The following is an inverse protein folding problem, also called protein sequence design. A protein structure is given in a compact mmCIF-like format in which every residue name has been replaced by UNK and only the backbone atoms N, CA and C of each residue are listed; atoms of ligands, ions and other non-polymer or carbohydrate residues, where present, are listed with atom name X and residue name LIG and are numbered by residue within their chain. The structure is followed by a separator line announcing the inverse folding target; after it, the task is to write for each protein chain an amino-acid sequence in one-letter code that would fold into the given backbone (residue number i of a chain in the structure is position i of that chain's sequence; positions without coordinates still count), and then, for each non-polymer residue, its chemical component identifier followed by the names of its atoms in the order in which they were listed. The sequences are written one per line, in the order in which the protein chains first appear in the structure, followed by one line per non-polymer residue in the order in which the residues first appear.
data_IF_935997043534
#
_entry.id   IF_935997043534
#
_cell.length_a   1.000
_cell.length_b   1.000
_cell.length_c   1.000
_cell.angle_alpha   90.00
_cell.angle_beta   90.00
_cell.angle_gamma   90.00
#
_symmetry.space_group_name_H-M   'P 1'
#
loop_
_entity.id
_entity.type
_entity.pdbx_description
1 polymer ?
#
# COMPACT_ATOMS: atom_id res chain seq x y z
N UNK A 1 10.75 64.10 31.83
CA UNK A 1 9.27 62.86 32.08
C UNK A 1 9.02 62.54 30.06
N UNK A 2 9.64 61.52 29.58
CA UNK A 2 9.05 60.53 29.96
C UNK A 2 7.89 60.01 28.60
N UNK A 3 8.47 59.53 27.68
CA UNK A 3 7.67 58.14 26.98
C UNK A 3 7.02 58.39 25.49
N UNK A 4 7.22 58.34 24.38
CA UNK A 4 6.92 57.34 23.92
C UNK A 4 6.08 57.62 22.14
N UNK A 5 6.60 57.98 21.24
CA UNK A 5 6.65 57.82 19.92
C UNK A 5 6.89 55.72 19.73
N UNK A 6 5.77 55.27 19.10
CA UNK A 6 5.85 54.34 18.46
C UNK A 6 6.05 53.66 16.73
N UNK A 7 7.61 53.55 16.86
CA UNK A 7 8.21 53.58 15.87
C UNK A 7 7.67 52.05 15.67
N UNK A 8 6.47 51.81 14.53
CA UNK A 8 6.76 51.10 13.83
C UNK A 8 7.76 50.19 12.24
N UNK A 9 8.61 49.80 13.28
CA UNK A 9 9.51 48.89 12.86
C UNK A 9 8.90 47.09 11.95
N UNK A 10 8.22 47.40 11.16
CA UNK A 10 7.95 46.04 10.23
C UNK A 10 8.61 45.50 9.92
N UNK A 11 9.46 45.06 10.83
CA UNK A 11 10.91 43.18 10.56
C UNK A 11 9.86 42.49 10.44
N UNK A 12 9.35 41.92 9.42
CA UNK A 12 8.68 40.55 9.19
C UNK A 12 9.93 39.75 9.41
N UNK A 13 9.91 39.04 10.75
CA UNK A 13 10.38 38.08 11.36
C UNK A 13 10.23 36.70 10.55
N UNK A 14 11.09 36.35 9.83
CA UNK A 14 10.41 34.84 9.13
C UNK A 14 10.41 34.13 10.84
N UNK A 15 8.89 33.56 11.24
CA UNK A 15 9.40 32.79 11.93
C UNK A 15 8.85 31.42 10.72
N UNK A 16 10.02 30.59 10.45
CA UNK A 16 9.50 29.33 9.70
C UNK A 16 8.99 28.46 10.87
N UNK A 17 7.80 28.64 10.55
CA UNK A 17 6.80 27.75 11.24
C UNK A 17 7.77 26.17 11.24
N UNK A 18 8.60 25.57 11.86
CA UNK A 18 8.90 24.04 11.49
C UNK A 18 7.65 23.20 12.17
N UNK A 19 6.10 23.29 11.36
CA UNK A 19 5.63 22.20 11.63
C UNK A 19 6.84 20.54 11.67
N UNK A 20 6.83 20.21 12.82
CA UNK A 20 7.41 19.01 12.79
C UNK A 20 6.43 17.83 11.93
N UNK A 21 7.05 17.44 11.12
CA UNK A 21 6.34 16.07 10.09
C UNK A 21 5.93 15.02 10.70
N UNK A 22 5.22 14.60 11.32
CA UNK A 22 5.11 13.88 12.68
C UNK A 22 4.80 12.34 11.53
N UNK A 23 4.77 12.46 9.72
CA UNK A 23 5.39 11.89 8.99
C UNK A 23 6.60 10.78 9.21
N UNK A 24 7.81 11.91 9.05
CA UNK A 24 9.03 11.81 8.82
C UNK A 24 9.80 11.01 10.06
N UNK A 25 8.49 11.58 11.64
CA UNK A 25 9.16 10.96 12.93
C UNK A 25 9.05 9.80 13.34
N UNK A 26 7.37 8.95 12.63
CA UNK A 26 7.03 7.84 12.58
C UNK A 26 7.84 6.83 11.87
N UNK A 27 9.25 7.27 11.18
CA UNK A 27 9.77 6.02 10.66
C UNK A 27 11.49 5.47 11.19
N UNK A 28 11.62 4.68 11.26
CA UNK A 28 12.85 3.68 12.01
C UNK A 28 13.87 3.30 10.65
N UNK A 29 14.90 3.48 10.97
CA UNK A 29 15.88 3.27 10.03
C UNK A 29 16.41 1.75 10.13
N UNK A 30 16.05 1.37 8.95
CA UNK A 30 16.45 -0.63 9.16
C UNK A 30 18.45 -0.36 8.19
N UNK A 31 19.09 -1.46 8.48
CA UNK A 31 20.05 -1.96 8.25
C UNK A 31 20.82 -1.88 6.92
N UNK A 32 19.42 -1.38 5.82
CA UNK A 32 20.11 -1.72 4.60
C UNK A 32 19.41 -0.15 3.71
N UNK A 33 19.53 0.88 4.38
CA UNK A 33 18.78 2.37 4.42
C UNK A 33 17.61 2.44 3.90
N UNK A 34 16.75 1.53 4.27
CA UNK A 34 15.25 1.48 4.33
C UNK A 34 15.27 2.21 5.06
N UNK A 35 13.69 3.25 5.26
CA UNK A 35 13.11 3.32 6.52
C UNK A 35 12.00 2.45 6.90
N UNK A 36 11.20 2.31 7.79
CA UNK A 36 10.20 1.87 8.13
C UNK A 36 9.14 2.18 8.90
N UNK A 37 8.17 2.74 8.97
CA UNK A 37 6.98 2.77 9.79
C UNK A 37 5.80 1.50 9.78
N UNK A 38 5.23 1.30 11.16
CA UNK A 38 4.09 0.97 11.50
C UNK A 38 2.59 1.42 11.26
N UNK A 39 1.96 1.11 10.72
CA UNK A 39 0.43 1.97 10.61
C UNK A 39 -0.45 1.02 10.35
N UNK A 40 -1.68 1.34 10.37
CA UNK A 40 -2.58 0.84 10.10
C UNK A 40 -2.58 0.62 8.09
N UNK A 41 -3.70 -0.57 7.51
CA UNK A 41 -3.67 -0.96 6.19
C UNK A 41 -4.70 0.35 5.84
N UNK A 42 -4.24 1.14 4.70
CA UNK A 42 -4.85 2.41 4.48
C UNK A 42 -6.12 2.12 3.51
N UNK A 43 -6.09 0.63 2.85
CA UNK A 43 -7.23 0.80 1.77
C UNK A 43 -6.76 -1.01 1.97
N UNK A 44 -7.86 -2.06 1.09
CA UNK A 44 -8.05 -3.58 1.53
C UNK A 44 -7.87 -4.00 2.78
N UNK A 45 -8.77 -3.60 4.11
CA UNK A 45 -8.38 -4.04 5.12
C UNK A 45 -8.73 -5.28 5.30
N UNK A 46 -9.99 -6.08 4.84
CA UNK A 46 -10.86 -6.90 4.54
C UNK A 46 -9.79 -8.24 4.08
N UNK A 47 -9.04 -7.75 2.97
CA UNK A 47 -8.16 -8.66 1.59
C UNK A 47 -7.23 -9.71 2.73
N UNK A 48 -7.56 -10.61 2.66
CA UNK A 48 -6.19 -11.48 2.86
C UNK A 48 -6.68 -13.55 1.81
N UNK A 49 -5.77 -13.10 1.26
CA UNK A 49 -5.27 -14.48 0.62
C UNK A 49 -5.45 -15.29 1.56
N UNK A 50 -6.27 -16.30 1.42
CA UNK A 50 -6.39 -17.81 2.86
C UNK A 50 -5.92 -19.63 2.03
N UNK A 51 -5.80 -19.43 0.38
CA UNK A 51 -4.65 -20.31 -0.18
C UNK A 51 -3.98 -20.15 -0.86
N UNK A 52 -3.13 -20.84 -1.60
CA UNK A 52 -1.93 -21.64 -2.18
C UNK A 52 -2.72 -22.25 -3.45
N UNK A 53 -2.66 -21.61 -4.68
CA UNK A 53 -3.36 -22.19 -5.68
C UNK A 53 -1.73 -22.61 -6.80
N UNK A 54 -0.60 -22.37 -6.48
CA UNK A 54 0.74 -23.20 -7.09
C UNK A 54 0.60 -24.54 -6.16
N UNK A 55 0.16 -24.80 -5.12
CA UNK A 55 0.74 -25.86 -4.45
C UNK A 55 -0.67 -26.67 -4.06
N UNK A 56 -1.88 -26.09 -4.45
CA UNK A 56 -3.55 -26.84 -3.92
C UNK A 56 -3.79 -26.71 -2.95
N UNK A 57 -3.77 -26.08 -1.71
CA UNK A 57 -3.17 -26.18 -0.54
C UNK A 57 -4.10 -24.81 0.47
N UNK A 58 -4.84 -25.29 1.30
CA UNK A 58 -5.30 -24.12 2.10
C UNK A 58 -4.05 -23.56 3.38
N UNK A 59 -3.90 -22.06 3.53
CA UNK A 59 -2.94 -21.77 4.48
C UNK A 59 -3.69 -22.55 5.94
N UNK A 60 -3.06 -23.19 6.36
CA UNK A 60 -3.16 -23.27 7.97
C UNK A 60 -2.89 -21.84 8.71
N UNK A 61 -4.56 -21.37 9.15
CA UNK A 61 -4.75 -20.25 10.25
C UNK A 61 -3.81 -20.40 11.14
N UNK A 62 -2.52 -19.88 11.11
CA UNK A 62 -1.89 -19.45 12.23
C UNK A 62 -1.81 -18.39 12.33
N UNK A 63 -3.15 -18.14 13.42
CA UNK A 63 -3.40 -17.47 14.35
C UNK A 63 -2.23 -16.81 15.35
N UNK A 64 -1.26 -15.88 14.60
CA UNK A 64 -1.31 -14.82 15.60
C UNK A 64 -1.69 -13.59 15.15
N UNK A 65 -3.08 -13.83 15.44
CA UNK A 65 -3.73 -12.57 16.20
C UNK A 65 -3.40 -11.15 16.77
N UNK A 66 -1.87 -11.11 16.66
CA UNK A 66 -1.09 -10.20 17.28
C UNK A 66 -1.82 -8.71 16.07
N UNK A 67 -2.41 -7.27 16.56
CA UNK A 67 -2.07 -6.38 15.73
C UNK A 67 -2.00 -6.64 14.11
N UNK A 68 -2.55 -6.52 13.18
CA UNK A 68 -2.23 -6.15 12.05
C UNK A 68 -1.64 -5.27 11.77
N UNK A 69 -0.24 -5.53 12.06
CA UNK A 69 0.71 -4.00 11.76
C UNK A 69 1.65 -3.69 10.29
N UNK A 70 0.92 -2.86 9.99
CA UNK A 70 0.93 -3.18 8.68
C UNK A 70 2.68 -2.18 7.97
N UNK A 71 3.28 -2.28 7.10
CA UNK A 71 4.87 -2.00 6.98
C UNK A 71 4.23 -0.95 6.24
N UNK A 72 5.18 0.14 6.20
CA UNK A 72 4.93 1.32 5.07
C UNK A 72 6.78 1.29 5.15
N UNK A 73 7.08 1.27 3.76
CA UNK A 73 8.53 1.54 3.47
C UNK A 73 8.85 2.68 2.71
N UNK A 74 9.82 3.37 2.92
CA UNK A 74 10.36 4.69 2.52
C UNK A 74 11.88 4.15 2.35
N UNK A 75 12.10 4.40 0.51
CA UNK A 75 13.85 3.91 0.22
C UNK A 75 14.81 4.59 0.74
N UNK A 76 14.28 6.37 0.81
CA UNK A 76 15.33 7.16 1.44
C UNK A 76 14.60 8.10 1.83
N UNK A 77 14.67 8.33 3.46
CA UNK A 77 14.25 10.02 3.80
C UNK A 77 15.94 10.83 3.72
N UNK A 78 15.35 11.45 1.98
CA UNK A 78 16.10 12.32 2.02
C UNK A 78 16.23 13.37 3.24
N UNK A 79 17.01 14.52 1.99
CA UNK A 79 16.98 16.27 2.70
C UNK A 79 15.39 16.21 2.85
N UNK A 80 15.00 17.47 3.32
CA UNK A 80 13.19 18.47 3.62
C UNK A 80 13.03 17.74 2.45
N UNK A 81 13.37 18.45 0.69
CA UNK A 81 12.41 18.44 -0.20
C UNK A 81 11.88 16.59 -0.55
N UNK A 82 13.59 16.14 -0.35
CA UNK A 82 13.03 14.73 -0.72
C UNK A 82 11.99 14.03 -0.05
N UNK A 83 11.75 14.41 1.69
CA UNK A 83 11.11 13.87 2.91
C UNK A 83 9.86 14.49 2.28
N UNK A 84 9.53 16.01 2.15
CA UNK A 84 7.99 16.44 1.59
C UNK A 84 7.47 15.71 0.40
N UNK A 85 7.85 14.92 -0.71
CA UNK A 85 7.53 14.27 -1.58
C UNK A 85 6.82 12.94 -1.04
N UNK A 86 7.70 12.70 -0.12
CA UNK A 86 7.11 10.95 0.38
C UNK A 86 5.77 11.27 1.54
N UNK A 87 6.15 12.00 2.14
CA UNK A 87 4.66 13.17 2.67
C UNK A 87 3.51 13.39 2.62
N UNK A 88 4.07 14.14 0.93
CA UNK A 88 2.42 14.29 -0.15
C UNK A 88 2.18 12.80 -0.62
N UNK A 89 3.00 12.09 -1.23
CA UNK A 89 2.33 10.92 -1.65
C UNK A 89 1.60 10.08 -0.61
N UNK A 90 2.20 9.85 1.02
CA UNK A 90 0.95 9.04 1.85
C UNK A 90 -0.29 10.31 1.63
N UNK A 91 -0.45 11.39 2.14
CA UNK A 91 -1.34 12.12 2.57
C UNK A 91 -2.50 12.03 1.13
N UNK A 92 -1.40 11.99 -0.11
CA UNK A 92 -2.85 11.76 -1.39
C UNK A 92 -3.66 10.23 -0.86
N UNK A 93 -2.88 9.32 -0.32
CA UNK A 93 -3.10 8.46 -0.40
C UNK A 93 -4.54 7.88 0.76
N UNK A 94 -4.47 8.34 2.23
CA UNK A 94 -5.34 8.74 2.79
C UNK A 94 -6.07 9.42 2.24
N UNK A 95 -5.86 10.78 2.04
CA UNK A 95 -7.09 11.67 0.78
C UNK A 95 -7.85 10.53 0.37
N UNK A 96 -7.46 9.87 -0.55
CA UNK A 96 -8.18 9.17 -1.83
C UNK A 96 -8.13 7.50 -1.70
N UNK A 97 -8.46 7.06 -0.22
CA UNK A 97 -8.34 5.42 -0.22
C UNK A 97 -9.19 4.84 -1.05
N UNK A 98 -10.73 5.29 -0.94
CA UNK A 98 -11.75 4.74 -1.52
C UNK A 98 -11.45 4.67 -2.94
N UNK A 99 -11.13 5.46 -3.53
CA UNK A 99 -10.34 5.77 -5.26
C UNK A 99 -9.80 4.69 -5.66
N UNK A 100 -8.48 4.74 -4.63
CA UNK A 100 -7.23 3.66 -4.54
C UNK A 100 -7.47 2.43 -4.74
N UNK A 101 -8.31 2.38 -3.47
CA UNK A 101 -8.76 0.25 -3.44
C UNK A 101 -9.73 0.69 -4.71
N UNK A 102 -10.55 1.61 -4.98
CA UNK A 102 -11.21 0.77 -6.36
C UNK A 102 -10.52 0.30 -7.37
N UNK A 103 -8.72 1.16 -8.24
CA UNK A 103 -8.12 1.02 -8.83
C UNK A 103 -7.34 0.31 -8.63
N UNK A 104 -6.62 -0.05 -7.28
CA UNK A 104 -6.58 -1.32 -7.23
C UNK A 104 -7.21 -2.69 -7.24
N UNK A 105 -8.62 -2.71 -6.96
CA UNK A 105 -9.35 -3.49 -7.34
C UNK A 105 -9.71 -4.48 -8.82
N UNK A 106 -9.42 -3.24 -9.45
CA UNK A 106 -9.59 -3.14 -10.99
C UNK A 106 -7.99 -3.66 -11.29
N UNK A 107 -7.31 -3.38 -10.88
CA UNK A 107 -6.15 -4.35 -11.48
C UNK A 107 -5.55 -5.51 -10.97
N UNK A 108 -6.35 -5.75 -9.45
CA UNK A 108 -6.14 -7.26 -9.35
C UNK A 108 -6.94 -8.08 -9.94
N UNK A 109 -8.85 -7.36 -10.42
CA UNK A 109 -8.87 -8.07 -11.37
C UNK A 109 -8.87 -8.55 -12.41
N UNK A 110 -7.90 -7.65 -13.20
CA UNK A 110 -7.08 -8.19 -14.50
C UNK A 110 -6.78 -9.12 -14.74
N UNK A 111 -5.74 -9.13 -13.08
CA UNK A 111 -4.53 -10.15 -12.59
C UNK A 111 -5.34 -11.38 -12.43
N UNK A 112 -6.26 -11.79 -11.46
CA UNK A 112 -7.42 -13.14 -11.18
C UNK A 112 -7.94 -13.51 -12.56
N UNK A 113 -8.11 -12.86 -13.37
CA UNK A 113 -9.21 -13.28 -14.87
C UNK A 113 -7.97 -13.70 -15.17
N UNK A 114 -6.50 -13.27 -15.78
CA UNK A 114 -5.77 -14.03 -16.24
C UNK A 114 -5.14 -15.11 -15.37
N UNK A 115 -5.07 -15.24 -14.34
CA UNK A 115 -4.71 -16.56 -13.37
C UNK A 115 -5.73 -17.48 -13.57
N UNK A 116 -7.16 -17.04 -13.31
CA UNK A 116 -7.72 -17.81 -13.66
C UNK A 116 -8.50 -18.66 -14.99
N UNK A 117 -8.40 -17.89 -15.78
CA UNK A 117 -8.23 -18.51 -17.65
C UNK A 117 -7.33 -19.66 -17.93
N UNK A 118 -5.79 -19.32 -17.14
CA UNK A 118 -4.91 -19.78 -17.11
C UNK A 118 -4.95 -21.27 -16.59
N UNK A 119 -5.45 -21.38 -15.04
CA UNK A 119 -6.23 -22.25 -14.50
C UNK A 119 -6.85 -23.30 -15.23
N UNK A 120 -7.88 -22.59 -15.78
CA UNK A 120 -8.90 -23.27 -16.48
C UNK A 120 -8.85 -23.92 -17.48
N UNK A 121 -7.94 -23.67 -18.42
CA UNK A 121 -7.06 -24.22 -19.23
C UNK A 121 -6.34 -25.18 -19.16
N UNK A 122 -5.36 -25.45 -17.99
CA UNK A 122 -4.70 -25.98 -17.69
C UNK A 122 -5.00 -27.13 -16.57
N UNK A 123 -6.15 -26.76 -15.89
CA UNK A 123 -6.77 -27.88 -15.13
C UNK A 123 -7.30 -29.10 -16.02
N UNK A 124 -6.52 -30.35 -15.23
CA UNK A 124 -7.09 -31.50 -15.93
C UNK A 124 -8.15 -31.66 -15.14
N UNK A 125 -9.23 -32.89 -15.31
CA UNK A 125 -10.42 -33.62 -14.57
C UNK A 125 -10.13 -33.96 -12.81
N UNK A 126 -8.60 -34.27 -12.97
CA UNK A 126 -8.12 -34.93 -11.75
C UNK A 126 -7.51 -33.87 -10.84
N UNK A 127 -7.44 -32.42 -10.76
CA UNK A 127 -6.52 -31.46 -9.52
C UNK A 127 -7.04 -31.88 -8.55
N UNK A 128 -5.76 -32.66 -7.52
CA UNK A 128 -5.73 -33.02 -6.15
C UNK A 128 -5.82 -31.51 -5.79
N UNK A 129 -6.87 -31.61 -4.41
CA UNK A 129 -7.54 -30.62 -3.81
C UNK A 129 -8.39 -29.44 -4.31
N UNK A 130 -8.70 -29.14 -5.52
CA UNK A 130 -9.26 -28.96 -6.43
C UNK A 130 -10.61 -28.50 -5.15
N UNK A 131 -11.36 -29.50 -5.27
CA UNK A 131 -12.49 -29.98 -4.61
C UNK A 131 -12.90 -29.30 -3.20
N UNK A 132 -11.96 -29.00 -2.57
CA UNK A 132 -12.04 -28.73 -1.70
C UNK A 132 -11.78 -27.02 -1.50
N UNK A 133 -11.28 -26.44 -2.71
CA UNK A 133 -11.24 -25.25 -2.53
C UNK A 133 -12.08 -24.30 -3.58
N UNK A 134 -12.86 -25.34 -4.32
CA UNK A 134 -13.94 -24.25 -5.65
C UNK A 134 -14.98 -23.91 -4.74
N UNK A 135 -15.54 -24.47 -3.94
CA UNK A 135 -16.73 -23.65 -3.57
C UNK A 135 -16.12 -22.53 -1.62
N UNK A 136 -15.39 -22.15 -2.01
CA UNK A 136 -14.13 -21.37 -1.17
C UNK A 136 -14.58 -19.53 -1.71
N UNK A 137 -14.53 -19.93 -2.65
CA UNK A 137 -14.39 -18.85 -3.53
C UNK A 137 -15.51 -18.33 -4.74
N UNK A 138 -15.89 -17.28 -4.78
CA UNK A 138 -16.83 -17.18 -6.02
C UNK A 138 -16.01 -16.38 -7.25
N UNK A 139 -15.27 -17.42 -7.55
CA UNK A 139 -14.05 -17.12 -8.42
C UNK A 139 -14.91 -16.23 -10.54
N UNK A 140 -16.08 -15.85 -10.25
CA UNK A 140 -16.32 -14.63 -10.98
C UNK A 140 -16.49 -13.68 -11.08
N UNK A 141 -16.41 -13.37 -9.42
CA UNK A 141 -16.79 -11.84 -9.15
C UNK A 141 -16.41 -11.37 -8.38
N UNK A 142 -16.15 -10.13 -8.18
CA UNK A 142 -15.28 -8.87 -7.60
C UNK A 142 -14.79 -9.63 -6.38
N UNK A 143 -15.30 -10.25 -5.36
CA UNK A 143 -15.20 -10.69 -4.01
C UNK A 143 -14.07 -11.51 -4.24
N UNK A 144 -13.88 -12.52 -5.01
CA UNK A 144 -12.70 -13.28 -4.98
C UNK A 144 -11.39 -12.34 -4.78
N UNK A 145 -11.55 -11.08 -4.98
CA UNK A 145 -10.40 -10.41 -4.40
C UNK A 145 -9.63 -10.47 -2.97
N UNK A 146 -10.68 -10.67 -2.34
CA UNK A 146 -10.95 -10.35 -1.13
C UNK A 146 -10.45 -11.89 -0.62
N UNK A 147 -10.32 -12.90 -1.15
CA UNK A 147 -10.12 -14.16 -0.56
C UNK A 147 -8.72 -14.43 -1.31
N UNK A 148 -7.94 -13.94 -2.30
CA UNK A 148 -6.99 -14.63 -3.04
C UNK A 148 -5.90 -12.98 -2.88
N UNK A 149 -5.96 -11.85 -2.07
CA UNK A 149 -4.89 -10.97 -2.32
C UNK A 149 -4.76 -11.07 -0.75
N UNK A 150 -3.64 -10.36 -0.23
CA UNK A 150 -3.33 -9.63 0.67
C UNK A 150 -2.61 -8.86 0.23
N UNK A 151 -3.02 -7.58 0.45
CA UNK A 151 -1.78 -6.05 0.79
C UNK A 151 -1.09 -6.72 2.27
N UNK A 152 0.47 -6.65 2.01
CA UNK A 152 1.35 -6.97 2.81
C UNK A 152 2.00 -5.62 3.19
N UNK A 153 2.66 -4.53 2.30
CA UNK A 153 3.25 -3.17 2.56
C UNK A 153 2.94 -2.24 1.21
N UNK A 154 3.31 -1.45 1.76
CA UNK A 154 3.28 -0.02 0.89
C UNK A 154 4.60 0.20 0.84
N UNK A 155 5.47 0.21 -0.38
CA UNK A 155 6.79 1.06 -0.35
C UNK A 155 6.13 2.49 -0.87
N UNK A 156 6.70 3.63 -0.54
CA UNK A 156 6.95 4.90 -1.51
C UNK A 156 8.76 5.11 -1.91
N UNK A 157 8.41 4.99 -3.26
CA UNK A 157 9.61 4.71 -3.96
C UNK A 157 10.35 6.44 -3.64
N UNK A 158 12.09 6.57 -4.41
CA UNK A 158 12.50 8.03 -5.20
C UNK A 158 11.77 8.60 -6.31
N UNK A 159 11.29 7.92 -6.78
CA UNK A 159 10.48 8.33 -8.09
C UNK A 159 9.62 9.19 -7.83
N UNK A 160 9.65 10.28 -8.13
CA UNK A 160 8.74 11.81 -8.22
C UNK A 160 8.44 11.58 -9.54
N UNK A 161 6.86 12.52 -9.45
CA UNK A 161 6.05 12.67 -10.39
C UNK A 161 5.07 13.39 -9.99
N UNK A 162 4.60 14.79 -10.53
CA UNK A 162 3.28 15.08 -9.96
C UNK A 162 3.03 15.68 -8.52
N UNK A 163 4.69 15.80 -7.96
CA UNK A 163 5.16 16.73 -6.92
C UNK A 163 5.04 15.47 -5.72
N UNK A 164 4.42 13.87 -5.80
CA UNK A 164 4.76 13.29 -5.19
C UNK A 164 5.07 11.93 -5.64
N UNK A 165 5.71 11.10 -4.46
CA UNK A 165 6.41 9.79 -4.51
C UNK A 165 5.43 9.09 -4.89
N UNK A 166 6.40 7.74 -6.10
CA UNK A 166 5.20 6.60 -6.34
C UNK A 166 4.91 6.19 -4.79
N UNK A 167 3.51 5.63 -4.84
CA UNK A 167 3.12 4.42 -4.09
C UNK A 167 3.28 3.45 -4.60
N UNK A 168 4.43 2.12 -4.37
CA UNK A 168 3.96 0.75 -4.55
C UNK A 168 3.71 -0.06 -3.45
N UNK A 169 2.27 -1.25 -4.23
CA UNK A 169 1.60 -1.71 -3.42
C UNK A 169 2.00 -3.13 -3.72
N UNK A 170 2.28 -3.41 -2.81
CA UNK A 170 3.07 -5.27 -2.73
C UNK A 170 2.01 -5.93 -2.01
N UNK A 171 1.50 -6.90 -2.84
CA UNK A 171 0.37 -8.30 -2.56
C UNK A 171 1.24 -9.23 -2.56
N UNK A 172 0.56 -10.21 -1.42
CA UNK A 172 0.58 -11.87 -1.81
C UNK A 172 -0.65 -11.93 -2.49
N UNK A 173 -0.24 -13.17 -3.27
CA UNK A 173 -1.58 -14.01 -4.01
C UNK A 173 -1.58 -14.89 -4.42
N UNK A 174 -2.81 -15.65 -3.95
CA UNK A 174 -2.80 -17.42 -4.44
C UNK A 174 -2.62 -18.10 -6.08
N UNK A 175 -2.38 -17.08 -6.79
CA UNK A 175 -1.92 -17.31 -7.94
C UNK A 175 -0.65 -17.53 -7.77
N UNK A 176 0.60 -16.57 -7.37
CA UNK A 176 1.69 -16.91 -7.35
C UNK A 176 2.42 -16.34 -5.51
N UNK A 177 2.89 -17.45 -5.02
CA UNK A 177 3.20 -17.46 -3.48
C UNK A 177 4.77 -17.25 -3.66
N UNK A 178 5.51 -17.33 -4.42
CA UNK A 178 6.93 -17.23 -4.40
C UNK A 178 7.03 -15.44 -4.56
N UNK A 179 6.50 -15.10 -5.45
CA UNK A 179 6.42 -13.71 -6.05
C UNK A 179 5.73 -12.68 -5.82
N UNK A 180 4.62 -13.24 -5.70
CA UNK A 180 3.78 -11.87 -5.20
C UNK A 180 2.92 -11.14 -6.39
N UNK A 181 2.26 -9.94 -6.20
CA UNK A 181 1.83 -9.21 -7.40
C UNK A 181 2.43 -7.51 -6.56
N UNK A 182 3.18 -6.72 -7.71
CA UNK A 182 2.76 -5.16 -7.09
C UNK A 182 2.59 -4.32 -7.86
N UNK A 183 1.63 -3.68 -7.80
CA UNK A 183 1.21 -2.42 -8.19
C UNK A 183 1.34 -1.15 -8.16
N UNK A 184 2.11 -0.36 -9.05
CA UNK A 184 2.25 1.13 -8.84
C UNK A 184 1.83 2.25 -9.27
N UNK A 185 1.30 2.73 -8.53
CA UNK A 185 0.19 3.91 -8.67
C UNK A 185 0.89 5.52 -8.54
N UNK A 186 0.78 6.24 -9.56
CA UNK A 186 0.77 7.55 -9.89
C UNK A 186 -0.40 8.04 -9.66
N UNK A 187 0.30 9.67 -8.86
CA UNK A 187 -0.49 10.38 -8.64
C UNK A 187 -2.27 11.13 -9.52
N UNK A 188 -1.68 10.91 -10.88
CA UNK A 188 -2.42 10.93 -12.08
C UNK A 188 -3.69 10.02 -12.27
N UNK A 189 -3.22 8.91 -11.59
CA UNK A 189 -4.02 7.46 -11.61
C UNK A 189 -5.55 7.85 -11.35
N UNK A 190 -5.41 8.75 -10.06
CA UNK A 190 -6.05 8.67 -8.84
C UNK A 190 -7.34 9.71 -9.52
N UNK A 191 -7.19 10.60 -10.57
CA UNK A 191 -7.96 11.85 -11.01
C UNK A 191 -9.22 11.26 -10.94
N UNK A 192 -10.24 12.39 -10.67
CA UNK A 192 -11.76 12.65 -10.82
C UNK A 192 -12.24 12.07 -12.13
#
# INVERSE_FOLDING_TARGET
METTMASLGQRCRYAFGFRMSTFADSFQQESHGYWRSITERPVLQESRARFDLSVYGCWEEDEEDGESTFELFVQSLGNGAVSMHHEAAWDHLIANRERIEQVLRAELMRHHKLGWSGFQRDRDDDVEGWEDVQDLVDWESESAIDKLYTLTSITLGPEVRDDCAIARFHFHSSWDTEHGLDISLWRSDIAE
#
